data_IF_064253936562
#
_entry.id   IF_064253936562
#
_cell.length_a   1.000
_cell.length_b   1.000
_cell.length_c   1.000
_cell.angle_alpha   90.00
_cell.angle_beta   90.00
_cell.angle_gamma   90.00
#
_symmetry.space_group_name_H-M   'P 1'
#
loop_
_entity.id
_entity.type
_entity.pdbx_description
1 polymer ?
#
# COMPACT_ATOMS: atom_id res chain seq x y z
N UNK A 1 -40.86 41.36 -37.52
CA UNK A 1 -40.38 42.58 -38.47
C UNK A 1 -40.30 41.48 -39.88
N UNK A 2 -41.35 41.11 -40.57
CA UNK A 2 -41.45 41.27 -42.31
C UNK A 2 -40.22 41.22 -42.87
N UNK A 3 -40.61 40.29 -43.90
CA UNK A 3 -41.62 40.43 -45.58
C UNK A 3 -41.16 39.61 -46.25
N UNK A 4 -41.96 38.85 -46.90
CA UNK A 4 -42.66 38.72 -48.55
C UNK A 4 -41.68 38.28 -49.37
N UNK A 5 -42.10 37.28 -50.34
CA UNK A 5 -42.85 37.44 -51.06
C UNK A 5 -42.55 37.26 -52.61
N UNK A 6 -42.96 36.64 -53.08
CA UNK A 6 -43.67 36.42 -54.65
C UNK A 6 -42.37 36.79 -55.60
N UNK A 7 -42.80 35.97 -56.67
CA UNK A 7 -44.06 35.67 -57.28
C UNK A 7 -43.61 35.39 -58.81
N UNK A 8 -44.18 34.02 -59.52
CA UNK A 8 -44.94 34.13 -60.96
C UNK A 8 -44.16 34.76 -62.09
N UNK A 9 -44.25 34.12 -63.23
CA UNK A 9 -44.62 34.32 -64.54
C UNK A 9 -44.37 33.56 -65.26
N UNK A 10 -45.53 32.55 -66.36
CA UNK A 10 -45.73 32.30 -66.87
C UNK A 10 -45.21 32.72 -68.77
N UNK A 11 -45.08 32.04 -69.57
CA UNK A 11 -45.54 32.58 -70.93
C UNK A 11 -45.17 31.26 -71.85
N UNK A 12 -46.28 30.65 -72.03
CA UNK A 12 -46.97 30.92 -73.21
C UNK A 12 -46.25 30.85 -74.81
N UNK A 13 -46.99 29.68 -75.19
CA UNK A 13 -47.27 29.17 -76.53
C UNK A 13 -46.28 29.24 -78.10
N UNK A 14 -45.53 28.20 -78.48
CA UNK A 14 -45.82 27.82 -79.65
C UNK A 14 -45.75 26.66 -80.08
N UNK A 15 -47.05 26.20 -81.03
CA UNK A 15 -47.19 25.31 -81.65
C UNK A 15 -46.71 24.88 -83.20
N UNK A 16 -46.14 23.76 -83.30
CA UNK A 16 -45.59 23.63 -84.62
C UNK A 16 -46.15 21.88 -84.96
N UNK A 17 -46.57 21.52 -86.17
CA UNK A 17 -47.82 20.75 -86.80
C UNK A 17 -46.53 19.59 -86.70
N UNK A 18 -47.17 18.29 -86.87
CA UNK A 18 -46.88 17.03 -87.20
C UNK A 18 -46.19 16.62 -88.14
N UNK A 19 -45.11 16.13 -88.16
CA UNK A 19 -44.50 15.31 -89.16
C UNK A 19 -44.77 13.60 -89.21
N UNK A 20 -44.88 12.76 -90.38
CA UNK A 20 -45.44 11.38 -90.58
C UNK A 20 -45.05 10.55 -90.17
N UNK A 21 -45.47 9.56 -89.40
CA UNK A 21 -45.11 8.54 -88.66
C UNK A 21 -44.36 7.37 -89.20
N UNK A 22 -43.02 6.94 -89.10
CA UNK A 22 -42.39 6.06 -89.49
C UNK A 22 -42.76 4.58 -88.85
N UNK A 23 -42.39 3.25 -89.40
CA UNK A 23 -43.60 1.94 -89.20
C UNK A 23 -42.73 1.89 -87.51
N UNK A 24 -43.41 1.49 -86.63
CA UNK A 24 -43.47 0.08 -85.33
C UNK A 24 -42.66 -0.85 -85.81
N UNK A 25 -41.50 -0.41 -85.18
CA UNK A 25 -39.95 -1.86 -85.04
C UNK A 25 -40.97 -2.60 -84.23
N UNK A 26 -41.63 -3.78 -84.37
CA UNK A 26 -42.04 -4.42 -83.08
C UNK A 26 -41.24 -5.01 -82.19
N UNK A 27 -41.37 -4.58 -80.68
CA UNK A 27 -40.33 -4.90 -79.75
C UNK A 27 -40.39 -6.05 -79.36
N UNK A 28 -39.60 -7.17 -79.57
CA UNK A 28 -39.52 -8.62 -79.13
C UNK A 28 -40.03 -8.89 -77.31
N UNK A 29 -40.75 -9.29 -76.97
CA UNK A 29 -40.90 -9.58 -75.73
C UNK A 29 -40.29 -10.39 -75.31
N UNK A 30 -39.36 -10.18 -74.53
CA UNK A 30 -38.46 -11.73 -73.58
C UNK A 30 -38.98 -12.78 -73.08
N UNK A 31 -38.57 -13.70 -73.31
CA UNK A 31 -39.21 -15.04 -73.71
C UNK A 31 -39.51 -15.19 -71.78
N UNK A 32 -40.91 -15.45 -71.52
CA UNK A 32 -40.85 -15.64 -70.11
C UNK A 32 -39.88 -16.83 -69.37
N UNK A 33 -39.82 -16.78 -68.28
CA UNK A 33 -38.71 -17.57 -67.90
C UNK A 33 -39.24 -18.59 -67.62
N UNK A 34 -39.15 -19.83 -68.56
CA UNK A 34 -39.57 -21.35 -68.31
C UNK A 34 -39.52 -21.71 -66.94
N UNK A 35 -40.72 -21.81 -66.06
CA UNK A 35 -41.18 -22.70 -65.02
C UNK A 35 -40.48 -23.35 -63.83
N UNK A 36 -39.62 -24.20 -65.26
CA UNK A 36 -38.36 -25.05 -64.69
C UNK A 36 -37.09 -24.21 -64.26
N UNK A 37 -36.84 -23.14 -64.84
CA UNK A 37 -35.79 -21.70 -64.34
C UNK A 37 -36.19 -21.52 -62.85
N UNK A 38 -37.38 -21.17 -62.46
CA UNK A 38 -38.12 -20.18 -61.13
C UNK A 38 -37.47 -21.64 -60.42
N UNK A 39 -38.52 -22.50 -60.53
CA UNK A 39 -38.32 -23.73 -59.65
C UNK A 39 -36.80 -23.89 -59.03
N UNK A 40 -35.79 -23.88 -60.31
CA UNK A 40 -34.50 -24.35 -59.83
C UNK A 40 -34.04 -23.64 -58.85
N UNK A 41 -34.26 -21.89 -59.10
CA UNK A 41 -33.63 -20.94 -58.75
C UNK A 41 -34.05 -20.42 -57.04
N UNK A 42 -35.29 -20.87 -56.88
CA UNK A 42 -36.27 -21.43 -55.47
C UNK A 42 -35.18 -22.41 -55.00
N UNK A 43 -35.54 -23.42 -55.26
CA UNK A 43 -34.76 -24.68 -54.92
C UNK A 43 -33.11 -24.12 -53.90
N UNK A 44 -32.38 -23.26 -54.99
CA UNK A 44 -31.02 -23.18 -54.94
C UNK A 44 -31.08 -22.18 -53.56
N UNK A 45 -32.29 -20.96 -53.79
CA UNK A 45 -32.63 -19.99 -52.25
C UNK A 45 -32.44 -20.54 -51.50
N UNK A 46 -33.72 -21.66 -51.41
CA UNK A 46 -33.92 -22.64 -50.45
C UNK A 46 -33.09 -23.61 -49.48
N UNK A 47 -31.97 -24.16 -50.61
CA UNK A 47 -30.90 -24.70 -50.09
C UNK A 47 -29.82 -23.48 -49.55
N UNK A 48 -29.54 -22.91 -49.97
CA UNK A 48 -28.85 -21.38 -49.39
C UNK A 48 -29.22 -20.89 -48.20
N UNK A 49 -30.44 -21.34 -47.93
CA UNK A 49 -31.15 -20.61 -46.93
C UNK A 49 -31.16 -21.34 -45.88
N UNK A 50 -31.61 -22.74 -46.04
CA UNK A 50 -30.93 -24.13 -45.03
C UNK A 50 -29.50 -24.08 -44.50
N UNK A 51 -28.61 -24.20 -45.65
CA UNK A 51 -27.21 -23.85 -45.46
C UNK A 51 -26.80 -22.51 -44.67
N UNK A 52 -27.25 -21.42 -44.54
CA UNK A 52 -26.88 -20.02 -43.93
C UNK A 52 -27.52 -20.49 -42.41
N UNK A 53 -29.07 -20.85 -42.22
CA UNK A 53 -29.47 -21.02 -40.86
C UNK A 53 -28.85 -22.28 -40.58
N UNK A 54 -28.55 -23.25 -41.10
CA UNK A 54 -27.63 -24.48 -40.65
C UNK A 54 -26.49 -24.06 -39.59
N UNK A 55 -26.08 -23.46 -40.61
CA UNK A 55 -24.81 -22.79 -40.16
C UNK A 55 -24.88 -21.40 -38.85
N UNK A 56 -25.69 -20.43 -39.01
CA UNK A 56 -26.16 -19.97 -37.76
C UNK A 56 -26.65 -20.82 -36.64
N UNK A 57 -27.48 -22.16 -36.42
CA UNK A 57 -27.97 -22.61 -35.43
C UNK A 57 -26.61 -23.58 -34.76
N UNK A 58 -25.77 -24.06 -35.93
CA UNK A 58 -24.59 -24.61 -35.26
C UNK A 58 -23.30 -23.87 -34.40
N UNK A 59 -23.18 -22.45 -34.91
CA UNK A 59 -22.53 -21.77 -34.55
C UNK A 59 -23.35 -21.04 -32.75
N UNK A 60 -24.93 -21.03 -33.05
CA UNK A 60 -25.40 -21.00 -32.07
C UNK A 60 -25.14 -21.25 -30.67
N UNK A 61 -24.71 -22.76 -31.08
CA UNK A 61 -24.91 -24.01 -30.39
C UNK A 61 -23.71 -24.50 -29.56
N UNK A 62 -22.41 -23.82 -30.35
CA UNK A 62 -21.24 -24.60 -30.15
C UNK A 62 -20.49 -23.36 -29.92
N UNK A 63 -20.72 -22.15 -29.74
CA UNK A 63 -20.17 -20.89 -29.36
C UNK A 63 -20.60 -20.12 -28.82
N UNK A 64 -20.11 -19.42 -27.70
CA UNK A 64 -20.42 -18.56 -26.65
C UNK A 64 -19.93 -17.11 -27.03
N UNK A 65 -20.25 -15.84 -27.49
CA UNK A 65 -19.83 -14.93 -27.67
C UNK A 65 -20.49 -13.46 -26.63
N UNK A 66 -19.53 -13.06 -26.09
CA UNK A 66 -19.58 -11.63 -25.19
C UNK A 66 -18.98 -10.22 -25.94
N UNK A 67 -19.48 -9.14 -25.96
CA UNK A 67 -18.81 -8.13 -26.29
C UNK A 67 -18.53 -7.37 -25.52
N UNK A 68 -19.13 -7.74 -24.12
CA UNK A 68 -18.68 -7.04 -22.77
C UNK A 68 -17.95 -7.61 -21.85
N UNK A 69 -16.37 -7.41 -22.51
CA UNK A 69 -15.40 -7.99 -21.70
C UNK A 69 -14.59 -6.09 -22.19
N UNK A 70 -13.33 -6.39 -21.00
CA UNK A 70 -12.55 -5.45 -20.78
C UNK A 70 -10.95 -5.60 -20.42
N UNK A 71 -10.16 -5.46 -21.15
CA UNK A 71 -8.72 -5.92 -20.46
C UNK A 71 -8.72 -4.80 -18.62
N UNK A 72 -8.46 -5.75 -18.02
CA UNK A 72 -8.01 -5.03 -16.82
C UNK A 72 -6.31 -5.49 -16.23
N UNK A 73 -6.08 -4.57 -15.30
CA UNK A 73 -4.73 -4.97 -14.82
C UNK A 73 -4.49 -4.09 -13.43
N UNK A 74 -3.40 -4.66 -12.50
CA UNK A 74 -3.06 -4.23 -11.57
C UNK A 74 -2.96 -2.49 -11.65
N UNK A 75 -3.43 -1.62 -11.13
CA UNK A 75 -3.37 -0.14 -11.04
C UNK A 75 -2.35 0.44 -9.50
N UNK A 76 -1.89 0.50 -9.31
CA UNK A 76 -1.11 0.90 -8.21
C UNK A 76 -1.36 2.20 -7.74
N UNK A 77 -2.29 3.63 -6.85
CA UNK A 77 -1.99 4.55 -6.62
C UNK A 77 -0.69 4.70 -5.93
N UNK A 78 0.43 5.68 -6.37
CA UNK A 78 1.12 6.32 -5.84
C UNK A 78 0.30 7.80 -4.70
N UNK A 79 0.36 7.56 -3.47
CA UNK A 79 -0.41 9.14 -2.93
C UNK A 79 1.14 9.41 -1.57
N UNK A 80 0.85 10.60 -1.83
CA UNK A 80 1.98 11.67 -0.87
C UNK A 80 1.61 10.65 0.88
N UNK A 81 2.53 10.32 1.55
CA UNK A 81 2.80 10.21 3.03
C UNK A 81 2.63 11.04 4.18
N UNK A 82 3.27 12.30 3.57
CA UNK A 82 3.48 13.53 4.21
C UNK A 82 3.27 14.93 3.31
N UNK A 83 2.63 16.11 4.45
CA UNK A 83 2.31 17.44 3.34
C UNK A 83 3.62 18.00 3.25
N UNK A 84 4.26 18.23 1.87
CA UNK A 84 4.82 19.22 1.52
C UNK A 84 5.10 20.21 0.07
N UNK A 85 6.25 20.66 0.10
CA UNK A 85 5.93 20.82 -1.53
C UNK A 85 6.58 20.45 -2.07
N UNK A 86 6.41 20.63 -3.58
CA UNK A 86 6.76 19.35 -4.38
C UNK A 86 8.44 20.46 -5.27
N UNK A 87 9.29 19.60 -4.83
CA UNK A 87 10.89 20.65 -5.19
C UNK A 87 11.03 19.93 -6.61
N UNK A 88 10.48 19.05 -6.97
CA UNK A 88 11.02 17.87 -8.33
C UNK A 88 9.98 16.85 -8.57
N UNK A 89 9.66 17.07 -9.89
CA UNK A 89 9.06 15.62 -10.04
C UNK A 89 9.64 14.79 -10.96
N UNK A 90 10.72 13.85 -11.64
CA UNK A 90 11.34 13.08 -11.60
C UNK A 90 11.31 11.93 -12.92
N UNK A 91 9.66 11.99 -13.15
CA UNK A 91 9.10 11.34 -14.41
C UNK A 91 8.26 12.07 -15.02
N UNK A 92 8.25 11.66 -16.33
CA UNK A 92 6.98 12.07 -17.23
C UNK A 92 5.65 11.04 -17.13
N UNK A 93 4.49 11.53 -18.00
CA UNK A 93 3.55 10.80 -17.96
C UNK A 93 3.86 9.78 -18.94
N UNK A 94 3.28 8.48 -18.44
CA UNK A 94 3.14 7.43 -19.81
C UNK A 94 4.86 6.81 -19.70
N UNK A 95 5.45 7.45 -18.89
CA UNK A 95 7.25 6.45 -18.86
C UNK A 95 7.36 5.28 -17.99
N UNK A 96 8.46 4.61 -18.46
CA UNK A 96 8.55 3.28 -17.87
C UNK A 96 8.93 3.46 -16.71
N UNK A 97 8.76 3.01 -15.61
CA UNK A 97 9.34 3.21 -14.05
C UNK A 97 9.76 1.60 -13.69
N UNK A 98 10.83 1.65 -12.83
CA UNK A 98 11.27 0.22 -12.30
C UNK A 98 10.92 0.63 -11.33
N UNK A 99 10.70 -0.68 -10.17
CA UNK A 99 10.51 -0.37 -8.71
C UNK A 99 12.02 -0.10 -7.99
N UNK A 100 11.51 0.93 -6.83
CA UNK A 100 12.59 2.03 -6.18
C UNK A 100 12.68 3.35 -7.15
N UNK A 101 12.13 3.70 -8.27
CA UNK A 101 12.69 5.06 -8.85
C UNK A 101 11.92 6.05 -8.35
N UNK A 102 12.33 7.07 -8.08
CA UNK A 102 12.06 8.33 -7.77
C UNK A 102 10.85 8.76 -8.68
N UNK A 103 9.68 8.93 -8.32
CA UNK A 103 8.66 9.67 -8.69
C UNK A 103 8.79 10.96 -8.40
N UNK A 104 8.81 11.34 -7.61
CA UNK A 104 9.15 12.77 -6.87
C UNK A 104 9.22 13.62 -5.59
N UNK A 105 10.30 14.39 -5.63
CA UNK A 105 10.68 14.77 -4.21
C UNK A 105 9.91 15.90 -4.00
N UNK A 106 9.74 15.98 -2.62
CA UNK A 106 9.43 17.59 -1.40
C UNK A 106 10.38 17.85 -1.10
N UNK A 107 10.11 18.63 -0.41
CA UNK A 107 11.06 19.91 0.60
C UNK A 107 11.35 19.41 1.28
N UNK A 108 12.56 19.11 2.08
CA UNK A 108 12.77 18.23 3.46
C UNK A 108 13.30 19.40 4.15
N UNK A 109 13.35 20.39 4.22
CA UNK A 109 13.74 21.53 5.27
C UNK A 109 13.10 21.56 6.45
N UNK A 110 11.72 21.60 6.51
CA UNK A 110 10.81 21.66 7.75
C UNK A 110 11.38 20.07 8.48
N UNK A 111 11.62 18.69 7.98
CA UNK A 111 12.08 17.60 8.30
C UNK A 111 13.30 17.63 8.94
N UNK A 112 14.29 18.19 8.03
CA UNK A 112 15.84 17.88 8.82
C UNK A 112 15.75 18.89 9.95
N UNK A 113 14.84 20.18 10.06
CA UNK A 113 15.11 21.34 11.17
C UNK A 113 14.78 20.54 12.18
N UNK A 114 13.57 19.89 12.08
CA UNK A 114 13.49 18.87 13.40
C UNK A 114 13.96 17.73 13.74
N UNK A 115 14.26 17.21 12.89
CA UNK A 115 15.34 16.07 13.09
C UNK A 115 17.04 16.94 13.80
N UNK A 116 17.29 17.34 13.48
CA UNK A 116 18.37 17.70 13.79
C UNK A 116 18.42 18.86 15.42
N UNK A 117 16.81 19.36 15.75
CA UNK A 117 16.02 19.38 17.03
C UNK A 117 16.24 18.50 18.16
N UNK A 118 16.13 17.64 17.19
CA UNK A 118 16.40 16.32 18.64
C UNK A 118 17.48 15.92 18.64
N UNK A 119 18.34 15.76 18.18
CA UNK A 119 19.62 15.39 18.16
C UNK A 119 20.23 16.67 19.00
N UNK A 120 19.98 17.86 18.41
CA UNK A 120 20.30 18.74 19.74
C UNK A 120 20.18 18.52 21.40
N UNK A 121 18.16 17.61 21.07
CA UNK A 121 17.95 17.44 22.95
C UNK A 121 18.97 16.48 22.94
N UNK A 122 19.06 15.50 22.86
CA UNK A 122 19.95 14.09 22.94
C UNK A 122 21.68 14.74 23.09
N UNK A 123 22.13 15.79 22.68
CA UNK A 123 23.38 15.64 23.01
C UNK A 123 22.84 16.42 24.57
N UNK A 124 22.12 17.27 24.28
CA UNK A 124 21.80 17.83 26.00
C UNK A 124 21.64 17.09 27.01
N UNK A 125 20.79 16.32 26.94
CA UNK A 125 20.49 15.09 27.62
C UNK A 125 21.71 13.85 27.98
N UNK A 126 22.99 13.69 26.91
CA UNK A 126 23.85 13.34 26.95
C UNK A 126 25.38 13.88 28.08
N UNK A 127 25.14 15.21 28.02
CA UNK A 127 25.56 15.92 28.74
C UNK A 127 25.25 15.62 30.58
N UNK A 128 23.96 15.73 30.64
CA UNK A 128 23.41 15.77 32.22
C UNK A 128 24.36 14.03 32.73
N UNK A 129 24.12 13.19 31.30
CA UNK A 129 24.40 12.03 32.50
C UNK A 129 26.07 12.07 32.66
N UNK A 130 26.63 12.50 32.09
CA UNK A 130 28.22 12.64 32.19
C UNK A 130 28.13 13.84 33.66
N UNK A 131 27.57 14.68 33.65
CA UNK A 131 26.76 15.04 35.24
C UNK A 131 26.45 14.45 36.43
N UNK A 132 25.97 13.32 36.36
CA UNK A 132 24.98 12.60 36.76
C UNK A 132 26.21 11.54 37.27
N UNK A 133 27.50 11.16 36.32
CA UNK A 133 28.27 10.52 36.56
C UNK A 133 29.23 10.71 37.31
N UNK A 134 29.65 12.16 37.07
CA UNK A 134 31.00 12.87 38.02
C UNK A 134 29.81 12.40 39.62
N UNK A 135 28.10 13.40 39.40
CA UNK A 135 28.13 12.89 40.38
C UNK A 135 28.03 11.65 41.56
N UNK A 136 27.65 10.79 40.98
CA UNK A 136 28.05 9.13 41.05
C UNK A 136 29.40 9.02 41.35
N UNK A 137 30.58 9.27 41.03
CA UNK A 137 32.09 9.28 41.51
C UNK A 137 32.59 9.82 42.37
N UNK A 138 31.69 11.34 42.43
CA UNK A 138 31.58 11.91 44.19
C UNK A 138 31.04 11.30 45.50
N UNK A 139 29.92 10.44 44.76
CA UNK A 139 28.91 9.86 45.84
C UNK A 139 30.27 8.65 46.24
N UNK A 140 30.84 8.12 45.74
CA UNK A 140 31.46 6.72 45.70
C UNK A 140 32.84 7.18 46.44
N UNK A 141 33.59 8.06 46.47
CA UNK A 141 34.61 8.69 47.00
C UNK A 141 34.04 9.52 48.61
N UNK A 142 32.84 9.82 48.92
CA UNK A 142 32.90 9.90 50.18
C UNK A 142 32.30 8.76 51.10
N UNK A 143 31.32 7.24 50.05
CA UNK A 143 31.23 6.16 50.89
C UNK A 143 32.74 5.53 51.19
N UNK A 144 33.61 5.83 50.37
CA UNK A 144 35.27 5.28 50.88
C UNK A 144 35.80 6.09 52.02
N UNK A 145 35.38 7.12 52.10
CA UNK A 145 36.43 8.22 53.43
C UNK A 145 35.36 8.05 54.22
N UNK A 146 34.22 7.45 54.39
CA UNK A 146 33.35 7.11 54.84
C UNK A 146 33.54 5.75 55.84
N UNK A 147 33.90 4.69 54.69
CA UNK A 147 34.78 3.23 55.13
C UNK A 147 35.76 3.37 55.45
N UNK A 148 36.91 4.28 55.37
CA UNK A 148 38.06 4.48 56.08
C UNK A 148 37.91 4.94 57.70
N UNK A 149 36.78 5.90 57.95
CA UNK A 149 36.65 6.16 59.00
C UNK A 149 36.09 4.80 60.22
N UNK A 150 35.42 4.29 59.38
CA UNK A 150 34.94 2.96 60.24
C UNK A 150 36.05 2.34 60.55
N UNK A 151 37.51 1.92 60.12
CA UNK A 151 38.78 1.18 60.25
C UNK A 151 39.11 1.82 61.06
N UNK A 152 39.41 3.36 61.01
CA UNK A 152 39.95 4.12 62.57
C UNK A 152 39.09 3.54 63.54
N UNK A 153 37.80 3.86 64.05
CA UNK A 153 37.04 3.61 64.72
C UNK A 153 37.08 1.84 65.61
N UNK A 154 37.17 1.12 64.84
CA UNK A 154 37.37 -0.64 64.83
C UNK A 154 38.83 -0.83 65.30
N UNK A 155 39.87 0.04 65.21
CA UNK A 155 41.06 0.13 65.33
C UNK A 155 41.22 0.39 66.94
N UNK A 156 40.32 2.14 67.29
CA UNK A 156 40.09 2.45 68.53
C UNK A 156 39.88 1.49 69.53
N UNK A 157 38.27 1.07 69.13
CA UNK A 157 37.33 -0.42 69.74
C UNK A 157 38.56 -1.17 70.19
N UNK A 158 38.63 -2.23 69.26
CA UNK A 158 39.97 -3.09 69.81
C UNK A 158 40.78 -2.53 70.60
N UNK A 159 41.30 -1.60 70.62
CA UNK A 159 42.51 -1.08 72.04
C UNK A 159 41.16 -0.77 73.04
N UNK A 160 40.57 -0.09 72.92
CA UNK A 160 39.52 0.09 74.50
C UNK A 160 38.78 -1.04 74.89
N UNK A 161 39.05 -1.95 74.26
CA UNK A 161 38.58 -3.37 74.29
C UNK A 161 39.22 -4.18 75.40
N UNK A 162 40.86 -4.24 74.64
CA UNK A 162 42.06 -4.75 75.17
C UNK A 162 42.31 -4.17 76.56
N UNK A 163 42.47 -2.77 76.75
CA UNK A 163 42.56 -1.93 77.88
C UNK A 163 41.51 -2.59 79.01
N UNK A 164 40.07 -2.57 78.42
CA UNK A 164 39.29 -3.38 79.81
C UNK A 164 39.18 -4.63 80.11
N UNK A 165 39.74 -5.39 79.10
CA UNK A 165 40.06 -7.12 79.51
C UNK A 165 40.93 -6.82 80.69
N UNK A 166 41.93 -6.49 80.51
CA UNK A 166 43.25 -5.95 81.13
C UNK A 166 43.32 -5.61 82.33
N UNK A 167 42.44 -4.43 82.51
CA UNK A 167 41.77 -4.13 83.94
C UNK A 167 40.89 -4.88 84.22
N UNK A 168 40.07 -5.64 83.91
CA UNK A 168 39.22 -6.77 84.41
C UNK A 168 40.16 -7.98 84.70
N UNK A 169 41.13 -8.28 84.07
CA UNK A 169 41.65 -9.05 84.96
C UNK A 169 42.67 -8.69 86.07
N UNK A 170 43.53 -7.71 86.03
CA UNK A 170 44.32 -7.30 87.12
C UNK A 170 43.25 -7.06 88.35
N UNK A 171 42.23 -6.08 88.32
CA UNK A 171 41.41 -5.88 89.19
C UNK A 171 40.80 -6.99 89.74
N UNK A 172 40.71 -8.58 89.11
CA UNK A 172 39.95 -9.83 89.79
C UNK A 172 41.11 -10.98 90.17
N UNK A 173 42.53 -10.43 90.11
CA UNK A 173 43.65 -10.48 90.55
C UNK A 173 44.07 -10.61 92.67
N UNK A 174 43.84 -11.30 92.99
CA UNK A 174 43.99 -11.61 94.77
C UNK A 174 44.72 -10.18 95.01
N UNK A 175 45.52 -9.42 94.55
CA UNK A 175 46.36 -8.03 94.60
C UNK A 175 45.73 -6.97 95.10
N UNK A 176 44.31 -7.26 93.73
CA UNK A 176 43.52 -5.89 93.17
C UNK A 176 44.20 -4.40 92.88
N UNK A 177 44.95 -4.80 91.92
CA UNK A 177 46.12 -4.18 91.29
C UNK A 177 45.69 -2.87 90.55
N UNK A 178 44.36 -2.65 90.48
CA UNK A 178 43.89 -1.50 90.09
C UNK A 178 42.76 -1.11 90.82
N UNK A 179 42.39 -0.04 90.61
CA UNK A 179 41.11 0.97 91.57
C UNK A 179 39.71 -0.06 90.86
N UNK A 180 38.39 0.43 91.59
CA UNK A 180 37.07 0.20 90.47
C UNK A 180 36.99 0.92 90.02
N UNK A 181 37.43 2.29 90.26
CA UNK A 181 36.96 3.44 89.51
C UNK A 181 38.09 3.62 88.12
N UNK A 182 39.55 2.65 88.09
CA UNK A 182 39.59 2.57 86.67
C UNK A 182 39.17 1.42 85.63
N UNK A 183 38.63 0.55 86.46
CA UNK A 183 37.94 -0.83 85.92
C UNK A 183 36.70 0.13 85.17
N UNK A 184 35.91 0.49 86.41
CA UNK A 184 34.35 1.45 85.58
C UNK A 184 35.05 2.25 84.19
N UNK A 185 35.78 3.05 84.27
CA UNK A 185 36.32 4.05 83.35
C UNK A 185 36.90 3.04 81.69
N UNK A 186 37.77 2.32 81.87
CA UNK A 186 37.38 1.05 80.91
C UNK A 186 36.44 0.82 80.61
N UNK A 187 35.69 0.05 81.09
CA UNK A 187 34.52 -0.55 80.54
C UNK A 187 33.63 0.74 79.93
N UNK A 188 33.43 2.04 80.43
CA UNK A 188 32.90 2.88 79.93
C UNK A 188 33.31 3.37 78.84
N UNK A 189 34.73 3.25 78.79
CA UNK A 189 35.36 3.39 76.96
C UNK A 189 35.25 2.65 76.25
N UNK A 190 35.01 1.34 76.36
CA UNK A 190 34.80 0.47 75.19
C UNK A 190 33.33 0.14 75.36
N UNK A 191 32.38 0.65 75.59
CA UNK A 191 30.82 0.97 75.53
C UNK A 191 30.94 2.26 74.80
N UNK A 192 31.64 3.31 74.82
CA UNK A 192 31.57 4.64 73.78
C UNK A 192 32.40 3.95 72.42
N UNK A 193 33.42 3.14 72.20
CA UNK A 193 34.29 2.97 71.59
C UNK A 193 33.33 2.21 70.98
N UNK A 194 32.41 1.47 71.37
CA UNK A 194 31.57 0.55 70.51
C UNK A 194 30.38 0.84 69.51
N UNK A 195 29.90 1.84 70.12
CA UNK A 195 28.87 2.89 69.99
C UNK A 195 29.32 3.75 68.64
N UNK A 196 30.47 4.12 68.98
CA UNK A 196 31.44 4.97 67.69
C UNK A 196 31.07 3.95 66.53
N UNK A 197 31.82 2.66 66.47
CA UNK A 197 32.02 1.78 65.66
C UNK A 197 30.59 1.69 64.45
N UNK A 198 29.56 1.68 65.52
CA UNK A 198 27.93 1.44 64.97
C UNK A 198 27.53 2.72 64.50
N UNK A 199 27.56 3.66 65.07
CA UNK A 199 27.33 5.20 64.11
C UNK A 199 28.31 5.51 63.03
N UNK A 200 29.61 4.85 62.93
CA UNK A 200 30.67 4.90 61.57
C UNK A 200 29.94 4.46 60.48
N UNK A 201 29.77 2.95 60.92
CA UNK A 201 28.97 1.61 59.71
C UNK A 201 27.60 2.30 60.07
N UNK A 202 26.57 2.84 60.45
CA UNK A 202 25.64 3.64 59.64
C UNK A 202 25.84 4.82 58.49
N UNK A 203 26.97 5.67 59.30
CA UNK A 203 27.26 6.30 58.01
C UNK A 203 27.33 6.35 56.62
N UNK A 204 28.27 5.09 56.28
CA UNK A 204 28.57 4.11 55.56
C UNK A 204 27.41 3.32 54.49
N UNK A 205 26.22 2.84 55.44
CA UNK A 205 25.38 2.56 54.74
C UNK A 205 24.27 3.95 54.13
N UNK A 206 24.75 5.03 55.14
CA UNK A 206 24.07 6.36 54.55
C UNK A 206 24.25 6.82 53.19
N UNK A 207 26.11 6.52 53.26
CA UNK A 207 27.13 7.00 51.99
C UNK A 207 26.24 6.19 50.55
N UNK A 208 26.50 4.87 50.86
CA UNK A 208 25.88 3.73 49.78
C UNK A 208 24.51 4.28 49.82
N UNK A 209 23.60 4.58 50.40
CA UNK A 209 22.11 4.72 49.88
C UNK A 209 22.23 5.99 48.97
N UNK A 210 23.18 7.07 49.07
CA UNK A 210 23.72 8.47 48.02
C UNK A 210 24.02 7.73 46.73
N UNK A 211 25.06 6.46 46.71
CA UNK A 211 25.45 6.06 45.73
C UNK A 211 24.43 5.39 44.80
N UNK A 212 23.31 4.96 45.03
CA UNK A 212 22.37 4.14 44.95
C UNK A 212 21.80 5.12 44.01
N UNK A 213 20.72 5.94 44.76
CA UNK A 213 20.33 7.23 44.56
C UNK A 213 20.94 8.14 43.01
N UNK A 214 22.16 8.29 43.14
CA UNK A 214 22.65 8.67 42.15
C UNK A 214 22.93 8.08 40.95
N UNK A 215 22.97 6.59 41.30
CA UNK A 215 22.95 5.65 40.19
C UNK A 215 21.44 5.39 39.43
N UNK A 216 20.13 5.98 39.90
CA UNK A 216 19.10 5.94 39.81
C UNK A 216 18.42 7.34 38.80
N UNK A 217 19.08 8.44 39.22
CA UNK A 217 19.09 9.39 38.38
C UNK A 217 19.69 9.42 37.10
N UNK A 218 21.12 8.79 36.91
CA UNK A 218 21.44 8.64 35.77
C UNK A 218 20.67 7.51 34.56
N UNK A 219 20.07 6.15 35.51
CA UNK A 219 19.58 5.49 34.89
C UNK A 219 18.27 6.37 34.43
N UNK A 220 17.47 6.83 34.61
CA UNK A 220 16.54 7.81 34.24
C UNK A 220 16.61 9.06 33.13
N UNK A 221 18.06 9.56 32.94
CA UNK A 221 18.20 10.12 31.93
C UNK A 221 18.89 9.23 30.85
N UNK A 222 19.15 7.99 31.18
CA UNK A 222 19.70 7.07 30.01
C UNK A 222 18.64 6.65 29.15
N UNK A 223 17.53 6.33 30.16
CA UNK A 223 16.23 5.98 29.83
C UNK A 223 15.29 7.78 28.63
N UNK A 224 15.26 8.41 29.01
CA UNK A 224 15.03 9.66 28.42
C UNK A 224 15.98 9.64 27.18
N UNK A 225 17.01 9.44 26.70
CA UNK A 225 17.99 9.57 25.90
C UNK A 225 17.34 8.13 24.68
N UNK A 226 16.89 7.60 25.33
CA UNK A 226 16.42 6.09 24.42
C UNK A 226 14.81 6.36 23.78
N UNK A 227 13.96 7.39 24.88
CA UNK A 227 13.17 8.42 23.71
C UNK A 227 13.39 9.15 22.99
N UNK A 228 14.37 9.99 23.22
CA UNK A 228 14.36 10.62 22.27
C UNK A 228 15.43 10.22 20.95
N UNK A 229 15.90 9.15 20.80
CA UNK A 229 16.45 8.22 20.12
C UNK A 229 15.08 7.45 19.10
N UNK A 230 14.38 7.38 20.09
CA UNK A 230 13.03 6.59 19.17
C UNK A 230 12.45 7.88 18.44
N UNK A 231 12.04 9.28 18.87
CA UNK A 231 11.40 10.36 18.25
C UNK A 231 12.68 10.56 17.20
N UNK A 232 14.04 10.50 17.34
CA UNK A 232 14.63 10.97 15.84
C UNK A 232 14.48 9.86 14.75
N UNK A 233 14.43 8.45 15.03
CA UNK A 233 13.79 7.60 14.42
C UNK A 233 12.45 7.89 13.82
N UNK A 234 11.77 8.28 14.14
CA UNK A 234 10.41 8.46 13.62
C UNK A 234 10.88 9.86 12.95
N UNK A 235 11.49 10.75 13.12
CA UNK A 235 11.82 11.96 12.13
C UNK A 235 12.65 12.06 11.04
N UNK A 236 13.36 10.85 11.27
CA UNK A 236 14.28 10.12 10.07
C UNK A 236 13.15 9.23 9.15
N UNK A 237 12.47 8.56 9.97
CA UNK A 237 10.94 7.99 8.75
C UNK A 237 10.69 8.66 7.95
N UNK A 238 9.90 10.18 8.69
CA UNK A 238 8.99 11.12 8.01
C UNK A 238 10.11 12.07 7.14
N UNK A 239 11.36 12.22 7.44
CA UNK A 239 12.81 12.45 6.17
C UNK A 239 12.62 11.58 5.45
N UNK A 240 12.47 10.73 5.49
CA UNK A 240 12.65 9.47 4.02
C UNK A 240 11.08 9.76 3.33
N UNK A 241 9.91 10.22 3.84
CA UNK A 241 9.17 10.51 3.44
C UNK A 241 9.30 11.26 2.14
N UNK A 242 9.98 12.29 2.24
CA UNK A 242 10.10 13.44 1.28
C UNK A 242 10.35 13.26 0.08
N UNK A 243 10.85 11.46 -0.34
CA UNK A 243 11.43 10.94 -1.53
C UNK A 243 10.01 9.98 -1.88
N UNK A 244 9.40 10.35 -2.93
CA UNK A 244 8.16 9.03 -3.28
C UNK A 244 8.75 8.16 -4.59
N UNK A 245 8.85 6.95 -4.12
CA UNK A 245 9.15 5.84 -4.72
C UNK A 245 7.94 5.20 -5.72
N UNK A 246 8.47 4.26 -6.50
CA UNK A 246 7.81 3.79 -7.25
C UNK A 246 7.11 2.12 -6.81
N UNK A 247 5.87 1.71 -6.28
CA UNK A 247 6.32 0.70 -5.70
C UNK A 247 6.33 -0.68 -6.52
N UNK A 248 6.06 -0.64 -7.64
CA UNK A 248 6.35 -1.62 -8.60
C UNK A 248 6.88 -0.92 -10.03
N UNK A 249 7.01 -2.01 -10.74
CA UNK A 249 7.48 -1.46 -12.02
C UNK A 249 6.30 -1.50 -12.53
N UNK A 250 6.59 -0.66 -14.01
CA UNK A 250 5.26 -0.91 -14.76
C UNK A 250 5.46 0.54 -15.53
N UNK A 251 4.36 0.90 -15.91
CA UNK A 251 4.07 2.88 -16.89
C UNK A 251 3.44 3.33 -16.12
N UNK A 252 3.93 4.34 -15.70
CA UNK A 252 3.57 5.81 -15.20
C UNK A 252 1.96 6.04 -15.80
N UNK A 253 0.93 6.56 -14.99
CA UNK A 253 -0.25 6.95 -15.95
C UNK A 253 -0.30 8.73 -15.72
N UNK A 254 -1.36 9.09 -15.95
CA UNK A 254 -0.92 10.63 -15.62
C UNK A 254 -0.90 10.99 -14.27
N UNK A 255 0.11 11.76 -14.03
CA UNK A 255 0.86 12.60 -12.99
C UNK A 255 -0.43 13.76 -12.73
N UNK A 256 -0.98 14.06 -11.29
CA UNK A 256 -1.54 14.94 -10.45
C UNK A 256 -0.64 15.88 -9.78
N UNK A 257 0.82 15.93 -10.39
CA UNK A 257 1.33 16.84 -9.58
C UNK A 257 2.37 17.54 -10.02
N UNK A 258 2.68 18.66 -10.08
CA UNK A 258 3.90 19.92 -10.72
C UNK A 258 4.61 20.69 -9.40
N UNK A 259 5.89 20.81 -9.98
CA UNK A 259 6.47 21.37 -9.35
C UNK A 259 6.04 22.70 -8.62
N UNK A 260 6.43 22.68 -6.92
CA UNK A 260 5.81 23.85 -6.96
C UNK A 260 4.52 23.84 -6.45
N UNK A 261 3.85 22.76 -6.66
CA UNK A 261 2.46 22.35 -5.96
C UNK A 261 2.77 21.77 -4.25
N UNK A 262 1.29 22.22 -3.51
CA UNK A 262 1.73 21.54 -2.23
C UNK A 262 0.97 20.05 -2.31
N UNK A 263 1.30 19.32 -1.70
CA UNK A 263 0.63 18.20 -1.63
C UNK A 263 0.21 17.81 -0.03
N UNK A 264 -0.66 16.66 0.28
CA UNK A 264 -1.51 16.81 1.63
C UNK A 264 -0.79 14.78 1.26
N UNK A 265 -0.89 14.62 3.13
CA UNK A 265 -1.10 13.03 3.09
C UNK A 265 -2.43 12.21 2.71
N UNK A 266 -2.05 10.75 1.75
CA UNK A 266 -2.82 10.17 0.87
C UNK A 266 -3.59 11.17 -0.15
N UNK A 267 -3.10 12.12 -0.58
CA UNK A 267 -3.33 12.68 -1.81
C UNK A 267 -2.79 12.17 -3.26
N UNK A 268 -3.04 11.61 -4.19
CA UNK A 268 -2.76 10.50 -5.31
C UNK A 268 -2.01 11.87 -6.24
N UNK A 269 -1.08 10.96 -6.28
CA UNK A 269 0.19 11.70 -7.42
C UNK A 269 0.19 11.17 -8.57
N UNK A 270 -0.09 9.95 -8.72
CA UNK A 270 0.26 9.23 -9.81
C UNK A 270 -0.40 7.83 -9.61
N UNK A 271 -0.85 6.62 -10.40
CA UNK A 271 -0.74 5.39 -10.64
C UNK A 271 0.19 5.10 -12.06
N UNK A 272 0.57 3.69 -11.07
CA UNK A 272 1.28 2.58 -11.60
C UNK A 272 0.34 1.60 -12.66
N UNK A 273 0.55 1.35 -13.63
CA UNK A 273 0.39 0.34 -14.37
C UNK A 273 0.93 -0.57 -14.47
N UNK A 274 0.70 -2.03 -14.12
CA UNK A 274 1.82 -3.25 -14.70
C UNK A 274 1.63 -3.57 -15.65
N UNK A 275 2.52 -4.31 -16.45
CA UNK A 275 2.26 -5.02 -17.40
C UNK A 275 1.47 -6.33 -17.80
N UNK A 276 0.96 -7.21 -16.36
CA UNK A 276 0.35 -8.03 -16.18
C UNK A 276 -1.27 -7.86 -16.46
N UNK A 277 -1.85 -7.57 -17.54
CA UNK A 277 -2.88 -7.82 -17.70
C UNK A 277 -3.87 -9.35 -18.11
N UNK A 278 -4.88 -9.10 -17.79
CA UNK A 278 -5.92 -9.85 -18.13
C UNK A 278 -7.09 -9.30 -18.81
N UNK A 279 -7.93 -10.32 -18.94
CA UNK A 279 -9.53 -9.66 -19.48
C UNK A 279 -10.72 -9.98 -18.31
N UNK A 280 -11.52 -9.29 -18.15
CA UNK A 280 -12.53 -9.57 -17.32
C UNK A 280 -14.46 -9.53 -18.42
N UNK A 281 -14.67 -10.77 -18.55
CA UNK A 281 -15.30 -11.29 -19.39
C UNK A 281 -16.46 -11.18 -19.10
N UNK A 282 -17.98 -10.10 -19.22
CA UNK A 282 -19.29 -10.39 -18.66
C UNK A 282 -19.95 -11.38 -19.39
N UNK A 283 -20.35 -12.50 -19.05
CA UNK A 283 -21.11 -13.34 -19.69
C UNK A 283 -22.31 -13.46 -19.20
N UNK A 284 -23.52 -13.33 -19.90
CA UNK A 284 -24.73 -13.74 -19.28
C UNK A 284 -24.71 -14.58 -18.31
N UNK A 285 -25.73 -14.48 -17.32
CA UNK A 285 -26.33 -16.21 -16.60
C UNK A 285 -26.35 -17.72 -17.26
N UNK A 286 -27.28 -16.83 -18.48
CA UNK A 286 -27.79 -18.36 -18.70
C UNK A 286 -26.52 -18.79 -19.76
N UNK A 287 -25.09 -18.75 -20.37
CA UNK A 287 -24.13 -18.91 -21.07
C UNK A 287 -23.30 -19.32 -20.43
N UNK A 288 -23.12 -19.68 -18.99
CA UNK A 288 -22.59 -20.38 -18.21
C UNK A 288 -22.25 -21.53 -18.35
N UNK A 289 -23.48 -22.14 -18.29
CA UNK A 289 -23.74 -23.61 -18.15
C UNK A 289 -22.22 -24.36 -18.94
N UNK A 290 -22.09 -24.13 -20.41
CA UNK A 290 -20.91 -24.54 -20.91
C UNK A 290 -19.93 -24.44 -20.49
N UNK A 291 -19.65 -23.32 -20.11
CA UNK A 291 -18.32 -22.67 -19.33
C UNK A 291 -16.98 -23.25 -18.49
N UNK A 292 -16.53 -23.79 -18.31
CA UNK A 292 -15.01 -24.32 -17.39
C UNK A 292 -13.87 -23.63 -17.69
N UNK A 293 -13.52 -23.95 -15.68
CA UNK A 293 -12.12 -23.38 -15.95
C UNK A 293 -11.21 -24.46 -16.74
N UNK A 294 -9.89 -23.21 -17.70
CA UNK A 294 -9.02 -24.26 -18.44
C UNK A 294 -9.18 -24.05 -19.89
N UNK A 295 -10.77 -23.96 -20.51
CA UNK A 295 -10.85 -23.93 -21.64
C UNK A 295 -9.92 -23.00 -22.36
N UNK A 296 -9.59 -23.10 -23.51
CA UNK A 296 -9.01 -21.83 -24.61
C UNK A 296 -10.26 -21.10 -24.78
N UNK A 297 -9.85 -20.02 -25.21
CA UNK A 297 -10.54 -18.64 -25.41
C UNK A 297 -10.24 -17.59 -26.59
N UNK A 298 -10.69 -17.63 -27.62
CA UNK A 298 -10.55 -16.71 -28.29
C UNK A 298 -10.94 -15.04 -28.25
N UNK A 299 -10.05 -14.46 -27.86
CA UNK A 299 -9.98 -12.78 -27.88
C UNK A 299 -9.99 -11.83 -29.17
N UNK A 300 -10.44 -10.70 -29.36
CA UNK A 300 -10.48 -10.00 -30.21
C UNK A 300 -10.30 -8.43 -29.66
N UNK A 301 -9.40 -7.79 -29.79
CA UNK A 301 -8.74 -6.53 -28.77
C UNK A 301 -9.35 -5.58 -29.77
N UNK A 302 -10.46 -4.50 -29.57
CA UNK A 302 -10.96 -3.67 -30.54
C UNK A 302 -9.48 -2.69 -31.01
N UNK A 303 -8.75 -2.36 -30.49
CA UNK A 303 -7.48 -1.57 -30.26
C UNK A 303 -6.00 -2.12 -31.35
N UNK A 304 -6.50 -3.58 -31.48
CA UNK A 304 -5.66 -4.37 -32.21
C UNK A 304 -6.88 -5.56 -33.38
N UNK A 305 -7.14 -4.13 -34.42
CA UNK A 305 -7.76 -5.26 -35.57
C UNK A 305 -6.47 -5.85 -36.67
N UNK A 306 -7.17 -7.43 -36.52
CA UNK A 306 -6.87 -8.52 -37.36
C UNK A 306 -6.03 -9.54 -36.26
N UNK A 307 -5.49 -9.02 -35.07
CA UNK A 307 -4.83 -9.91 -34.08
C UNK A 307 -6.22 -10.52 -33.47
N UNK A 308 -6.58 -12.47 -33.19
CA UNK A 308 -6.84 -12.97 -32.73
C UNK A 308 -5.74 -13.43 -31.36
N UNK A 309 -6.00 -13.47 -30.38
CA UNK A 309 -4.98 -13.08 -29.19
C UNK A 309 -5.88 -15.04 -28.46
N UNK A 310 -4.76 -15.67 -28.21
CA UNK A 310 -5.72 -17.01 -27.10
C UNK A 310 -5.70 -16.36 -26.02
N UNK A 311 -6.51 -16.78 -24.83
CA UNK A 311 -6.25 -16.56 -24.19
C UNK A 311 -7.42 -17.98 -22.82
N UNK A 312 -6.79 -18.28 -21.66
CA UNK A 312 -7.24 -19.70 -20.77
C UNK A 312 -8.25 -19.48 -19.98
N UNK A 313 -9.87 -19.51 -19.75
CA UNK A 313 -10.78 -19.27 -18.58
C UNK A 313 -10.01 -19.81 -17.51
N UNK A 314 -9.73 -18.78 -16.48
CA UNK A 314 -9.07 -18.69 -15.32
C UNK A 314 -9.93 -19.09 -14.16
N UNK A 315 -11.41 -18.36 -13.71
CA UNK A 315 -11.87 -18.45 -12.42
C UNK A 315 -13.64 -17.63 -13.44
N UNK A 316 -14.42 -17.93 -12.64
CA UNK A 316 -16.00 -17.72 -12.40
C UNK A 316 -15.65 -16.59 -11.05
N UNK A 317 -16.24 -14.91 -11.15
CA UNK A 317 -16.38 -14.29 -10.26
C UNK A 317 -17.51 -14.89 -9.75
N UNK A 318 -17.46 -14.95 -7.75
CA UNK A 318 -18.19 -15.59 -6.86
C UNK A 318 -19.78 -14.78 -6.44
N UNK A 319 -20.25 -13.62 -7.56
CA UNK A 319 -20.93 -12.99 -7.47
C UNK A 319 -21.37 -12.60 -8.56
N UNK A 320 -22.20 -11.99 -8.90
CA UNK A 320 -22.61 -10.95 -10.29
C UNK A 320 -22.57 -9.46 -10.27
N UNK A 321 -21.84 -8.89 -11.40
CA UNK A 321 -21.55 -7.72 -11.04
C UNK A 321 -22.20 -6.93 -10.86
N UNK A 322 -23.14 -6.72 -10.53
CA UNK A 322 -24.75 -5.94 -10.03
C UNK A 322 -24.44 -6.08 -7.98
N UNK A 323 -23.66 -7.27 -7.55
CA UNK A 323 -23.82 -7.18 -6.49
C UNK A 323 -22.02 -6.69 -5.73
N UNK A 324 -21.49 -6.66 -6.73
CA UNK A 324 -20.12 -5.50 -6.46
C UNK A 324 -20.11 -4.04 -6.75
N UNK A 325 -21.41 -3.92 -7.16
CA UNK A 325 -21.55 -2.62 -7.67
C UNK A 325 -21.76 -1.75 -6.05
N UNK A 326 -21.07 -0.02 -6.29
CA UNK A 326 -21.29 0.71 -5.13
C UNK A 326 -22.40 0.98 -5.09
N UNK A 327 -23.52 1.21 -5.69
CA UNK A 327 -25.19 1.68 -5.64
C UNK A 327 -25.49 0.03 -6.38
N UNK A 328 -25.81 -1.16 -6.22
CA UNK A 328 -27.09 -1.97 -6.38
C UNK A 328 -27.78 -1.53 -7.15
N UNK A 329 -28.72 -2.26 -7.76
CA UNK A 329 -29.75 -1.54 -8.37
C UNK A 329 -31.18 -2.01 -7.40
N UNK A 330 -31.65 -1.68 -6.75
CA UNK A 330 -32.49 -1.60 -5.69
C UNK A 330 -33.98 -1.40 -6.35
N UNK A 331 -34.92 -3.04 -6.61
CA UNK A 331 -36.04 -2.49 -7.45
C UNK A 331 -37.07 -2.53 -5.92
N UNK A 332 -37.20 -1.06 -5.56
CA UNK A 332 -38.14 -0.59 -4.78
C UNK A 332 -39.41 -0.22 -4.78
N UNK A 333 -39.82 -1.02 -6.39
CA UNK A 333 -41.12 -0.14 -6.76
C UNK A 333 -41.94 -1.83 -6.76
N UNK A 334 -41.95 -3.01 -6.00
CA UNK A 334 -42.97 -4.12 -6.05
C UNK A 334 -42.69 -4.57 -7.44
N UNK A 335 -42.76 -4.42 -8.32
CA UNK A 335 -42.87 -5.33 -9.34
C UNK A 335 -41.27 -5.54 -9.93
N UNK A 336 -40.79 -6.94 -9.44
CA UNK A 336 -40.07 -8.29 -9.46
C UNK A 336 -40.25 -8.20 -11.28
N UNK A 337 -39.34 -7.58 -12.13
CA UNK A 337 -38.97 -7.88 -13.71
C UNK A 337 -37.64 -8.83 -13.64
N UNK A 338 -37.18 -10.47 -13.64
CA UNK A 338 -36.27 -11.03 -14.01
C UNK A 338 -35.65 -10.52 -15.25
N UNK A 339 -34.85 -9.75 -14.62
CA UNK A 339 -33.27 -9.32 -15.52
C UNK A 339 -32.30 -10.17 -16.05
N UNK A 340 -31.79 -10.66 -16.64
CA UNK A 340 -30.78 -11.83 -17.06
C UNK A 340 -29.45 -11.01 -15.90
N UNK A 341 -28.87 -11.76 -15.43
CA UNK A 341 -27.49 -11.18 -14.63
C UNK A 341 -26.25 -11.57 -15.75
N UNK A 342 -25.26 -10.45 -15.40
CA UNK A 342 -24.00 -11.01 -16.06
C UNK A 342 -23.13 -11.29 -14.49
N UNK A 343 -22.09 -12.05 -15.31
CA UNK A 343 -21.45 -12.79 -14.06
C UNK A 343 -19.85 -12.37 -14.72
N UNK A 344 -19.08 -12.03 -14.18
CA UNK A 344 -17.38 -11.65 -14.75
C UNK A 344 -17.12 -12.97 -15.06
N UNK A 345 -16.14 -13.48 -16.01
CA UNK A 345 -15.57 -14.61 -16.48
C UNK A 345 -13.77 -13.82 -16.35
N UNK A 346 -12.53 -14.25 -15.17
CA UNK A 346 -11.79 -13.68 -15.61
C UNK A 346 -10.73 -14.77 -16.54
N UNK A 347 -10.19 -14.27 -17.92
CA UNK A 347 -9.37 -15.08 -18.61
C UNK A 347 -8.03 -14.05 -18.83
N UNK A 348 -7.59 -15.33 -18.64
CA UNK A 348 -5.49 -14.96 -18.73
C UNK A 348 -4.80 -15.16 -19.95
N UNK A 349 -4.21 -14.43 -20.69
CA UNK A 349 -3.31 -14.22 -21.81
C UNK A 349 -2.20 -15.35 -21.97
N UNK A 350 -1.60 -15.97 -22.95
CA UNK A 350 -0.53 -16.53 -22.20
C UNK A 350 0.77 -15.87 -22.28
N UNK A 351 2.10 -16.46 -21.63
CA UNK A 351 3.06 -15.77 -21.27
C UNK A 351 3.96 -14.79 -22.54
N UNK A 352 3.69 -15.31 -23.44
CA UNK A 352 4.50 -15.43 -24.37
C UNK A 352 3.36 -14.03 -25.41
N UNK A 353 2.17 -14.19 -25.56
CA UNK A 353 1.38 -12.71 -25.76
C UNK A 353 1.57 -12.05 -25.27
N UNK A 354 1.56 -12.11 -24.08
CA UNK A 354 1.87 -10.81 -23.08
C UNK A 354 2.98 -10.04 -23.13
N UNK A 355 4.52 -11.34 -23.29
CA UNK A 355 5.52 -10.54 -23.72
C UNK A 355 5.65 -9.59 -25.04
N UNK A 356 4.80 -10.63 -25.95
CA UNK A 356 4.92 -9.98 -27.28
C UNK A 356 4.11 -8.64 -27.24
N UNK A 357 2.58 -8.46 -26.38
CA UNK A 357 2.18 -7.50 -26.91
C UNK A 357 2.42 -6.25 -25.25
N UNK A 358 3.40 -6.19 -25.14
CA UNK A 358 3.89 -5.59 -23.86
C UNK A 358 3.97 -4.18 -24.29
N UNK A 359 3.43 -3.19 -23.24
CA UNK A 359 3.12 -1.72 -23.35
C UNK A 359 1.92 -1.46 -24.60
N UNK A 360 1.37 -2.56 -25.17
CA UNK A 360 0.39 -2.72 -26.15
C UNK A 360 -0.96 -2.45 -26.00
N UNK A 361 -1.11 -3.08 -24.89
CA UNK A 361 -2.24 -3.99 -23.93
C UNK A 361 -2.51 -2.68 -22.71
N UNK A 362 -3.62 -2.00 -22.56
CA UNK A 362 -4.18 -0.94 -21.56
C UNK A 362 -4.87 -1.58 -20.75
N UNK A 363 -5.48 -1.65 -19.46
CA UNK A 363 -6.55 -1.60 -18.43
C UNK A 363 -7.72 -0.68 -19.39
N UNK A 364 -8.80 -1.11 -18.98
CA UNK A 364 -9.76 -0.61 -20.17
C UNK A 364 -10.63 -0.89 -21.54
N UNK A 365 -9.31 -1.39 -22.09
CA UNK A 365 -9.91 -1.26 -23.73
C UNK A 365 -10.61 -2.44 -23.56
N UNK A 366 -11.43 -2.30 -24.62
CA UNK A 366 -12.47 -3.22 -24.80
C UNK A 366 -11.92 -4.38 -25.65
N UNK A 367 -13.03 -5.79 -25.94
CA UNK A 367 -12.92 -7.01 -26.25
C UNK A 367 -13.87 -7.73 -26.45
N UNK A 368 -13.75 -8.54 -27.32
CA UNK A 368 -14.36 -9.25 -27.97
C UNK A 368 -14.35 -10.67 -27.67
N UNK A 369 -15.13 -10.95 -27.20
CA UNK A 369 -14.62 -12.73 -26.21
C UNK A 369 -15.36 -14.09 -27.03
N UNK A 370 -14.83 -14.74 -27.70
CA UNK A 370 -15.41 -16.21 -28.12
C UNK A 370 -14.92 -17.31 -27.37
N UNK A 371 -15.79 -18.28 -27.13
CA UNK A 371 -15.32 -19.43 -26.32
C UNK A 371 -15.98 -20.71 -27.44
N UNK A 372 -15.28 -21.51 -27.38
CA UNK A 372 -15.47 -22.73 -27.89
C UNK A 372 -16.18 -23.81 -27.11
N UNK A 373 -17.16 -24.05 -27.04
CA UNK A 373 -18.03 -25.03 -25.89
C UNK A 373 -17.52 -26.65 -26.44
N UNK A 374 -17.30 -26.68 -27.31
CA UNK A 374 -16.96 -28.28 -27.91
C UNK A 374 -16.11 -28.90 -26.88
N UNK A 375 -14.67 -27.67 -26.77
CA UNK A 375 -13.88 -28.44 -25.43
C UNK A 375 -14.10 -28.80 -24.14
N UNK A 376 -15.65 -28.41 -23.85
CA UNK A 376 -15.72 -28.67 -22.78
C UNK A 376 -16.93 -30.06 -22.81
N UNK A 377 -16.72 -31.14 -24.44
CA UNK A 377 -17.64 -31.77 -24.06
C UNK A 377 -16.91 -33.13 -24.21
N UNK A 378 -15.31 -33.15 -24.10
CA UNK A 378 -14.30 -34.50 -23.73
C UNK A 378 -13.38 -34.17 -22.27
#
# INVERSE_FOLDING_TARGET
MQNQSAKTEAATSAAVPPAPAAPAASAATPPAPSKARVFVILGVLVLAGLAVGGRMYWRATNFVETENAYITGHVHPISARISGVVTKVAVDDNQWVKEGDVIAELDPADQRVKLEQIHAQIAQVEQQVIQADAQTAQARATASAAQAQVVQSEAQALRTRQDAERYGQLYNTQMKAVAKSELDAAVAARASAAADVVAKTDAVKAAQAQIGASQSAREVLKAQIKVLQAQAKDAEQQLSYNKIFAPVAGRLGKRNVEVGARVQPGQQLAAIVEDKVWVNANFKETQLAGLKPGQEVDIAIDALPGEKLKAKLDSFSPASGNQFALLPADNATGNFTKIVQRVPVKLTFSDADLKRLAGRLAPGMSAVVEVDLRQSKN
#
